data_IF_100509692641
#
_entry.id   IF_100509692641
#
_cell.length_a   1.000
_cell.length_b   1.000
_cell.length_c   1.000
_cell.angle_alpha   90.00
_cell.angle_beta   90.00
_cell.angle_gamma   90.00
#
_symmetry.space_group_name_H-M   'P 1'
#
loop_
_entity.id
_entity.type
_entity.pdbx_description
1 polymer ?
#
# COMPACT_ATOMS: atom_id res chain seq x y z
N UNK A 1 11.89 -2.10 -8.72
CA UNK A 1 10.98 -3.34 -9.22
C UNK A 1 10.11 -3.88 -7.43
N UNK A 2 9.50 -3.42 -6.47
CA UNK A 2 8.63 -3.76 -5.52
C UNK A 2 7.80 -4.53 -6.60
N UNK A 3 7.64 -5.83 -6.38
CA UNK A 3 6.68 -6.58 -7.50
C UNK A 3 5.58 -6.28 -6.91
N UNK A 4 4.69 -6.03 -7.99
CA UNK A 4 3.26 -5.61 -8.16
C UNK A 4 2.26 -6.20 -7.09
N UNK A 5 3.05 -7.57 -6.61
CA UNK A 5 2.03 -7.92 -5.26
C UNK A 5 2.41 -7.82 -4.11
N UNK A 6 3.70 -6.95 -3.46
CA UNK A 6 3.71 -6.81 -2.43
C UNK A 6 3.00 -6.03 -2.25
N UNK A 7 2.69 -4.49 -3.43
CA UNK A 7 2.10 -3.20 -3.16
C UNK A 7 0.47 -3.73 -3.11
N UNK A 8 0.19 -4.76 -3.38
CA UNK A 8 -1.09 -5.30 -3.49
C UNK A 8 -2.10 -5.60 -2.00
N UNK A 9 -0.82 -6.33 -1.72
CA UNK A 9 -0.77 -7.01 -0.38
C UNK A 9 -0.50 -5.97 0.81
N UNK A 10 0.19 -5.19 0.82
CA UNK A 10 -0.16 -3.86 1.65
C UNK A 10 -1.05 -2.90 1.87
N UNK A 11 -1.99 -2.74 0.75
CA UNK A 11 -3.34 -2.61 0.56
C UNK A 11 -4.52 -2.99 1.03
N UNK A 12 -4.79 -4.44 0.52
CA UNK A 12 -5.01 -5.32 0.96
C UNK A 12 -5.29 -5.84 2.59
N UNK A 13 -4.16 -5.95 3.06
CA UNK A 13 -3.85 -5.89 4.13
C UNK A 13 -4.22 -4.97 5.59
N UNK A 14 -4.10 -3.65 5.17
CA UNK A 14 -4.25 -2.58 5.62
C UNK A 14 -6.47 -2.43 5.45
N UNK A 15 -6.81 -2.56 4.56
CA UNK A 15 -8.00 -2.59 4.24
C UNK A 15 -8.69 -3.84 5.22
N UNK A 16 -8.11 -4.76 5.71
CA UNK A 16 -8.72 -5.85 6.45
C UNK A 16 -7.71 -5.51 8.30
N UNK A 17 -7.43 -4.32 8.64
CA UNK A 17 -6.97 -4.42 9.84
C UNK A 17 -6.11 -5.44 10.30
N UNK A 18 -5.65 -5.98 9.50
CA UNK A 18 -4.11 -6.99 9.90
C UNK A 18 -2.85 -6.12 9.71
N UNK A 19 -2.84 -5.05 9.17
CA UNK A 19 -1.46 -4.39 9.22
C UNK A 19 -0.76 -4.36 10.46
N UNK A 20 -1.09 -3.84 11.53
CA UNK A 20 -1.09 -3.80 13.21
C UNK A 20 -0.53 -4.96 14.08
N UNK A 21 -1.31 -6.40 13.67
CA UNK A 21 -0.94 -7.85 14.12
C UNK A 21 0.90 -7.65 12.79
N UNK A 22 0.81 -7.59 11.72
CA UNK A 22 2.57 -7.58 10.84
C UNK A 22 3.25 -6.78 11.57
N UNK A 23 2.89 -5.61 12.42
CA UNK A 23 3.66 -4.41 12.73
C UNK A 23 4.64 -4.78 14.54
N UNK A 24 3.29 -5.64 15.19
CA UNK A 24 3.29 -5.58 16.66
C UNK A 24 4.86 -6.14 17.18
N UNK A 25 5.58 -7.04 16.00
CA UNK A 25 7.31 -7.14 16.68
C UNK A 25 8.07 -6.45 16.22
N UNK A 26 7.94 -5.27 15.69
CA UNK A 26 9.09 -4.40 14.85
C UNK A 26 9.18 -3.26 16.15
N UNK A 27 10.52 -2.87 16.01
CA UNK A 27 10.78 -1.76 16.96
C UNK A 27 9.78 -0.24 16.79
N UNK A 28 9.86 0.70 17.79
CA UNK A 28 8.98 1.69 17.77
C UNK A 28 9.58 2.42 16.63
N UNK A 29 11.19 2.46 16.50
CA UNK A 29 11.11 3.35 15.15
C UNK A 29 11.50 2.49 14.08
N UNK A 30 11.07 1.36 13.41
CA UNK A 30 10.56 0.95 12.43
C UNK A 30 9.07 0.74 12.24
N UNK A 31 8.60 0.53 12.91
CA UNK A 31 7.15 0.74 13.42
C UNK A 31 6.51 1.99 12.89
N UNK A 32 7.32 3.08 13.19
CA UNK A 32 6.64 4.28 12.23
C UNK A 32 7.38 4.96 11.53
N UNK A 33 8.50 4.29 10.74
CA UNK A 33 8.99 4.26 9.52
C UNK A 33 7.60 3.28 8.30
N UNK A 34 7.64 2.12 8.89
CA UNK A 34 6.77 1.65 8.11
C UNK A 34 5.40 2.41 8.24
N UNK A 35 4.80 2.80 9.12
CA UNK A 35 3.27 3.36 9.44
C UNK A 35 3.30 4.44 8.28
N UNK A 36 4.49 5.59 8.35
CA UNK A 36 4.96 6.33 7.17
C UNK A 36 4.67 6.16 5.67
N UNK A 37 5.64 5.30 5.82
CA UNK A 37 5.72 4.64 4.21
C UNK A 37 4.01 4.23 4.02
N UNK A 38 3.56 3.57 4.69
CA UNK A 38 1.91 2.87 4.72
C UNK A 38 0.82 4.05 4.45
N UNK A 39 1.02 5.24 5.09
CA UNK A 39 0.60 6.55 4.66
C UNK A 39 0.39 6.83 3.39
N UNK A 40 1.86 7.05 3.22
CA UNK A 40 2.29 8.08 2.05
C UNK A 40 1.67 6.80 0.68
N UNK A 41 1.77 5.67 0.92
CA UNK A 41 1.15 4.65 -0.20
C UNK A 41 -0.84 5.35 -0.49
N UNK A 42 -1.10 5.27 0.72
CA UNK A 42 -2.38 5.42 0.58
C UNK A 42 -2.94 6.71 0.34
N UNK A 43 -1.66 7.54 0.36
CA UNK A 43 -2.28 9.17 0.03
C UNK A 43 -1.48 9.46 -1.69
N UNK A 44 -0.90 8.24 -1.93
CA UNK A 44 -1.29 8.02 -3.35
C UNK A 44 -2.82 8.26 -4.40
N UNK A 45 -2.58 9.30 -5.48
CA UNK A 45 -3.87 9.10 -6.08
C UNK A 45 -3.60 7.91 -7.57
N UNK A 46 -4.52 7.21 -7.49
CA UNK A 46 -4.51 5.42 -8.05
C UNK A 46 -4.17 5.87 -9.35
N UNK A 47 -4.85 7.22 -9.66
CA UNK A 47 -5.57 7.78 -11.22
C UNK A 47 -4.50 8.00 -11.71
N UNK A 48 -3.43 9.10 -11.39
CA UNK A 48 -1.94 9.31 -11.86
C UNK A 48 -0.94 8.41 -11.73
N UNK A 49 -1.15 7.64 -10.91
CA UNK A 49 -0.20 6.26 -10.92
C UNK A 49 -0.62 5.22 -11.93
N UNK A 50 -1.47 5.27 -12.36
CA UNK A 50 -2.03 4.40 -13.57
C UNK A 50 -1.72 4.56 -14.74
N UNK A 51 -1.66 6.08 -14.53
CA UNK A 51 -1.36 6.84 -16.37
C UNK A 51 0.29 6.64 -16.66
N UNK A 52 1.03 6.08 -15.72
CA UNK A 52 3.03 6.38 -15.78
C UNK A 52 3.19 5.10 -16.40
N UNK A 53 3.89 4.84 -17.57
CA UNK A 53 4.60 4.20 -18.57
C UNK A 53 5.20 3.10 -17.75
N UNK A 54 4.40 2.07 -18.21
CA UNK A 54 4.86 0.73 -17.54
C UNK A 54 3.59 0.29 -16.04
N UNK A 55 2.98 0.94 -16.13
CA UNK A 55 2.28 0.78 -14.35
C UNK A 55 1.18 -0.32 -14.98
N UNK A 56 0.99 -1.09 -13.64
CA UNK A 56 -0.35 -2.17 -13.98
C UNK A 56 -1.89 -1.09 -13.65
N UNK A 57 -2.71 -1.29 -14.69
CA UNK A 57 -3.83 -0.37 -14.55
C UNK A 57 -4.87 -1.15 -14.16
N UNK A 58 -4.53 -2.77 -13.93
CA UNK A 58 -5.57 -3.58 -12.89
C UNK A 58 -5.02 -3.93 -11.44
N UNK A 59 -3.62 -2.88 -10.86
CA UNK A 59 -3.34 -3.02 -9.79
C UNK A 59 -3.67 -1.42 -8.52
N UNK A 60 -4.09 -0.79 -10.07
CA UNK A 60 -4.17 0.57 -9.48
C UNK A 60 -5.64 0.66 -9.59
N UNK A 61 -6.49 -0.31 -10.20
CA UNK A 61 -8.07 0.05 -10.21
C UNK A 61 -8.23 -0.97 -9.00
N UNK A 62 -7.96 -1.99 -8.79
CA UNK A 62 -8.10 -2.51 -7.41
C UNK A 62 -7.51 -1.93 -6.12
N UNK A 63 -7.00 -0.68 -6.43
CA UNK A 63 -6.13 0.10 -5.36
C UNK A 63 -7.09 1.14 -5.21
N UNK A 64 -8.14 1.71 -6.14
CA UNK A 64 -8.80 2.98 -5.95
C UNK A 64 -10.35 2.09 -5.60
N UNK A 65 -10.78 0.44 -6.09
CA UNK A 65 -12.05 0.37 -5.61
C UNK A 65 -11.54 -0.23 -3.72
N UNK A 66 -10.34 -0.24 -3.04
CA UNK A 66 -10.29 -0.22 -1.41
C UNK A 66 -10.24 0.65 -0.80
N UNK A 67 -9.92 2.15 -1.70
CA UNK A 67 -9.57 3.39 -1.04
C UNK A 67 -10.68 4.54 -1.19
N UNK A 68 -11.37 3.88 -1.70
CA UNK A 68 -12.87 4.46 -2.34
C UNK A 68 -14.22 4.09 -0.82
#
# INVERSE_FOLDING_TARGET
CWTHRVLALIYLAHASDVLENAFAPLSDEDYDVAMKRVRFLLDLDPEEEAMKPGANEVLWAVVAAYTK
#
